data_IF_409377507275
#
_entry.id   IF_409377507275
#
_cell.length_a   1.000
_cell.length_b   1.000
_cell.length_c   1.000
_cell.angle_alpha   90.00
_cell.angle_beta   90.00
_cell.angle_gamma   90.00
#
_symmetry.space_group_name_H-M   'P 1'
#
loop_
_entity.id
_entity.type
_entity.pdbx_description
1 polymer ?
#
# COMPACT_ATOMS: atom_id res chain seq x y z
N UNK A 1 -6.50 -5.69 4.77
CA UNK A 1 -7.09 -6.93 4.67
C UNK A 1 -8.39 -6.69 5.38
N UNK A 2 -8.60 -6.39 6.39
CA UNK A 2 -9.78 -5.77 7.01
C UNK A 2 -10.56 -5.19 6.04
N UNK A 3 -10.62 -3.87 5.95
CA UNK A 3 -11.33 -3.38 4.30
C UNK A 3 -11.93 -4.05 3.30
N UNK A 4 -11.29 -5.35 2.95
CA UNK A 4 -11.39 -5.55 1.45
C UNK A 4 -12.52 -6.67 1.66
N UNK A 5 -12.17 -7.96 3.34
CA UNK A 5 -12.90 -8.40 4.09
C UNK A 5 -13.97 -7.90 4.07
N UNK A 6 -14.19 -6.86 4.98
CA UNK A 6 -15.68 -6.06 5.30
C UNK A 6 -16.23 -5.22 3.88
N UNK A 7 -15.99 -5.37 2.48
CA UNK A 7 -16.50 -5.03 1.24
C UNK A 7 -17.39 -6.16 0.41
N UNK A 8 -16.78 -7.42 1.12
CA UNK A 8 -17.44 -8.51 1.05
C UNK A 8 -18.48 -9.10 1.91
N UNK A 9 -19.39 -8.63 2.31
CA UNK A 9 -20.11 -9.23 3.50
C UNK A 9 -20.73 -10.90 3.71
N UNK A 10 -21.49 -11.27 2.06
CA UNK A 10 -21.33 -12.47 1.76
C UNK A 10 -20.38 -13.37 1.01
N UNK A 11 -20.54 -13.99 0.11
CA UNK A 11 -19.54 -14.75 -0.70
C UNK A 11 -18.29 -13.92 -1.61
N UNK A 12 -17.51 -13.94 -1.55
CA UNK A 12 -15.82 -13.06 -2.69
C UNK A 12 -14.69 -13.89 -1.92
N UNK A 13 -14.02 -13.52 -2.51
CA UNK A 13 -12.30 -13.44 -2.75
C UNK A 13 -11.84 -12.10 -2.93
N UNK A 14 -10.44 -13.05 -1.78
CA UNK A 14 -9.64 -12.16 -1.29
C UNK A 14 -8.48 -12.79 -1.76
N UNK A 15 -7.61 -12.13 -3.05
CA UNK A 15 -6.60 -12.72 -3.41
C UNK A 15 -5.42 -11.61 -3.28
N UNK A 16 -4.07 -12.09 -2.78
CA UNK A 16 -2.70 -11.45 -2.82
C UNK A 16 -2.05 -11.91 -3.83
N UNK A 17 -1.37 -10.94 -4.47
CA UNK A 17 -0.35 -11.16 -5.16
C UNK A 17 0.97 -10.30 -5.11
N UNK A 18 2.02 -10.81 -5.12
CA UNK A 18 3.90 -9.69 -5.23
C UNK A 18 4.38 -10.10 -6.23
N UNK A 19 4.87 -8.92 -6.50
CA UNK A 19 5.57 -9.25 -8.07
C UNK A 19 6.44 -7.94 -8.07
N UNK A 20 8.33 -8.28 -8.42
CA UNK A 20 8.47 -7.27 -8.84
C UNK A 20 8.41 -6.19 -10.64
N UNK A 21 7.75 -5.32 -9.80
CA UNK A 21 8.17 -4.24 -10.76
C UNK A 21 9.56 -3.59 -10.90
N UNK A 22 9.78 -3.77 -12.50
CA UNK A 22 11.37 -3.70 -12.59
C UNK A 22 11.62 -2.50 -13.58
N UNK A 23 10.48 -1.62 -13.90
CA UNK A 23 10.26 -0.25 -14.30
C UNK A 23 10.66 0.63 -13.13
N UNK A 24 9.70 0.53 -12.06
CA UNK A 24 10.17 1.21 -10.74
C UNK A 24 10.96 0.95 -9.38
N UNK A 25 11.75 -0.73 -9.89
CA UNK A 25 12.65 -1.16 -9.23
C UNK A 25 12.05 -0.87 -7.81
N UNK A 26 10.84 -1.84 -7.94
CA UNK A 26 9.94 -1.86 -6.42
C UNK A 26 9.55 -3.44 -6.34
N UNK A 27 9.02 -4.13 -5.40
CA UNK A 27 8.24 -5.10 -4.61
C UNK A 27 7.07 -4.36 -4.79
N UNK A 28 5.87 -5.14 -5.31
CA UNK A 28 4.33 -4.60 -5.49
C UNK A 28 3.88 -5.89 -4.33
N UNK A 29 2.71 -5.49 -3.50
CA UNK A 29 1.81 -5.97 -2.67
C UNK A 29 0.69 -5.78 -3.06
N UNK A 30 0.04 -6.40 -4.12
CA UNK A 30 -1.57 -6.10 -4.44
C UNK A 30 -2.86 -6.80 -4.00
N UNK A 31 -3.61 -6.45 -3.21
CA UNK A 31 -4.68 -6.86 -2.74
C UNK A 31 -5.58 -6.89 -3.22
N UNK A 32 -6.82 -7.88 -3.45
CA UNK A 32 -7.94 -7.91 -4.57
C UNK A 32 -9.10 -8.47 -4.02
N UNK A 33 -9.94 -7.58 -3.98
CA UNK A 33 -11.23 -8.38 -3.61
C UNK A 33 -12.31 -7.86 -4.21
N UNK A 34 -13.70 -8.73 -4.45
CA UNK A 34 -14.39 -8.88 -5.29
C UNK A 34 -15.59 -8.39 -4.98
N UNK A 35 -15.43 -7.20 -3.81
CA UNK A 35 -16.48 -6.90 -2.71
C UNK A 35 -17.35 -5.69 -3.89
N UNK A 36 -18.03 -4.75 -3.15
CA UNK A 36 -18.76 -3.51 -3.82
C UNK A 36 -17.88 -2.35 -4.21
N UNK A 37 -16.75 -2.80 -4.14
CA UNK A 37 -15.55 -1.74 -4.54
C UNK A 37 -15.10 -0.36 -4.26
N UNK A 38 -14.69 0.63 -4.51
CA UNK A 38 -14.87 1.94 -3.44
C UNK A 38 -15.13 3.31 -5.10
N UNK A 39 -16.11 3.43 -4.57
CA UNK A 39 -17.15 4.74 -4.94
C UNK A 39 -15.62 5.74 -6.03
N UNK A 40 -15.61 6.24 -7.17
CA UNK A 40 -14.49 7.24 -7.51
C UNK A 40 -14.48 8.35 -7.20
N UNK A 41 -15.68 8.67 -6.66
CA UNK A 41 -15.70 10.52 -5.96
C UNK A 41 -14.99 10.22 -4.43
N UNK A 42 -14.55 8.91 -3.71
CA UNK A 42 -14.57 8.77 -2.05
C UNK A 42 -12.82 8.61 -2.56
N UNK A 43 -12.41 7.98 -3.64
CA UNK A 43 -11.18 7.32 -4.19
C UNK A 43 -10.02 8.94 -3.62
N UNK A 44 -10.25 10.15 -3.52
CA UNK A 44 -9.05 10.91 -3.35
C UNK A 44 -9.42 11.39 -1.78
N UNK A 45 -9.98 11.01 -1.08
CA UNK A 45 -10.65 11.01 0.63
C UNK A 45 -10.16 9.83 0.79
N UNK A 46 -9.85 8.29 0.34
CA UNK A 46 -9.60 7.58 1.31
C UNK A 46 -8.87 7.18 2.37
N UNK A 47 -7.66 8.53 2.37
CA UNK A 47 -6.34 8.62 3.36
C UNK A 47 -6.57 9.61 3.88
N UNK A 48 -7.58 10.41 3.82
CA UNK A 48 -7.97 11.43 5.20
C UNK A 48 -8.30 10.75 6.15
N UNK A 49 -7.42 11.24 7.82
CA UNK A 49 -8.13 10.85 8.41
C UNK A 49 -9.48 11.32 9.26
N UNK A 50 -10.04 9.90 9.74
CA UNK A 50 -11.52 10.31 9.88
C UNK A 50 -12.39 9.68 9.25
N UNK A 51 -12.32 10.07 7.76
CA UNK A 51 -12.83 9.54 6.49
C UNK A 51 -13.68 8.37 6.41
N UNK A 52 -14.60 7.85 6.64
CA UNK A 52 -15.26 6.89 6.50
C UNK A 52 -16.65 6.79 6.32
N UNK A 53 -17.27 5.61 5.33
CA UNK A 53 -18.54 5.62 4.89
C UNK A 53 -19.31 4.71 6.09
N UNK A 54 -18.04 3.75 6.81
CA UNK A 54 -18.77 3.02 7.73
C UNK A 54 -18.82 3.35 9.20
N UNK A 55 -20.55 3.20 9.25
CA UNK A 55 -20.66 3.79 11.21
C UNK A 55 -19.67 3.78 12.34
N UNK A 56 -19.13 2.34 12.38
CA UNK A 56 -18.57 1.61 13.27
C UNK A 56 -17.30 1.79 13.67
N UNK A 57 -16.40 2.73 12.28
CA UNK A 57 -15.53 2.84 11.81
C UNK A 57 -14.57 3.82 12.51
N UNK A 58 -13.49 3.92 12.84
CA UNK A 58 -13.28 5.77 12.89
C UNK A 58 -12.03 6.32 11.97
N UNK A 59 -12.50 5.55 10.82
CA UNK A 59 -11.51 6.26 9.53
C UNK A 59 -9.87 6.12 9.43
N UNK A 60 -9.11 5.33 10.57
CA UNK A 60 -7.79 5.34 10.45
C UNK A 60 -7.10 4.49 10.24
N UNK A 61 -7.55 3.31 9.79
CA UNK A 61 -6.66 2.28 9.64
C UNK A 61 -5.85 2.55 7.95
N UNK A 62 -6.59 3.19 7.10
CA UNK A 62 -5.89 3.42 5.64
C UNK A 62 -4.68 4.76 5.63
N UNK A 63 -5.30 5.79 6.46
CA UNK A 63 -4.31 6.50 6.96
C UNK A 63 -3.18 6.45 7.51
N UNK A 64 -2.93 5.12 8.24
CA UNK A 64 -2.31 4.88 9.24
C UNK A 64 -0.94 3.94 7.73
N UNK A 65 -1.81 3.07 7.26
CA UNK A 65 -1.53 2.41 6.33
C UNK A 65 -0.37 3.33 5.56
N UNK A 66 -1.42 4.34 4.89
CA UNK A 66 -0.33 4.76 3.86
C UNK A 66 1.04 5.43 4.82
N UNK A 67 1.04 6.42 5.61
CA UNK A 67 2.10 6.43 6.53
C UNK A 67 2.52 5.92 6.57
N UNK A 68 2.50 4.44 7.41
CA UNK A 68 3.89 3.33 6.99
C UNK A 68 4.60 3.27 6.01
N UNK A 69 3.83 2.96 5.08
CA UNK A 69 3.95 2.52 3.61
C UNK A 69 4.96 4.10 2.83
N UNK A 70 4.44 5.55 3.34
CA UNK A 70 5.37 6.32 2.95
C UNK A 70 6.60 6.70 4.16
N UNK A 71 6.92 6.00 4.76
CA UNK A 71 7.67 5.96 6.30
C UNK A 71 8.72 5.28 5.69
N UNK A 72 8.55 4.14 5.11
CA UNK A 72 9.32 3.18 4.80
C UNK A 72 9.85 3.69 2.66
N UNK A 73 9.39 5.13 2.23
CA UNK A 73 9.82 5.26 0.93
C UNK A 73 9.13 4.85 0.10
N UNK A 74 7.73 4.04 0.10
CA UNK A 74 6.87 3.73 -0.67
C UNK A 74 5.68 4.24 -0.88
N UNK A 75 5.06 3.73 -1.69
CA UNK A 75 3.55 3.96 -1.58
C UNK A 75 2.53 3.46 -2.01
N UNK A 76 1.13 3.69 -1.92
CA UNK A 76 -0.23 2.93 -2.21
C UNK A 76 -1.27 3.38 -2.90
N UNK A 77 -1.53 2.78 -4.27
CA UNK A 77 -2.52 3.17 -5.14
C UNK A 77 -4.08 2.23 -5.01
N UNK A 78 -4.70 3.00 -4.79
CA UNK A 78 -6.06 2.02 -5.15
C UNK A 78 -6.76 2.37 -6.20
N UNK A 79 -7.07 1.20 -6.99
CA UNK A 79 -8.22 1.02 -7.90
C UNK A 79 -9.36 0.24 -7.97
N UNK A 80 -10.77 0.41 -8.44
CA UNK A 80 -12.05 -0.06 -8.34
C UNK A 80 -12.17 -0.06 -9.68
N UNK A 81 -12.72 -1.08 -10.10
CA UNK A 81 -13.83 -1.14 -11.53
C UNK A 81 -15.21 -0.99 -11.34
N UNK A 82 -15.67 -0.30 -12.45
CA UNK A 82 -17.09 -0.09 -12.41
C UNK A 82 -17.95 -1.44 -12.23
N UNK A 83 -17.17 -2.26 -12.42
CA UNK A 83 -17.95 -3.91 -11.97
C UNK A 83 -17.77 -4.72 -11.37
N UNK A 84 -17.59 -3.37 -10.05
CA UNK A 84 -16.96 -4.00 -8.36
C UNK A 84 -15.87 -4.16 -8.45
N UNK A 85 -15.71 -4.80 -6.79
CA UNK A 85 -13.79 -4.67 -6.34
C UNK A 85 -12.81 -3.85 -6.24
N UNK A 86 -12.27 -4.31 -5.23
CA UNK A 86 -11.19 -3.00 -4.90
C UNK A 86 -9.76 -3.74 -5.04
N UNK A 87 -8.58 -2.70 -5.82
CA UNK A 87 -7.79 -3.71 -5.95
C UNK A 87 -6.19 -2.56 -5.17
N UNK A 88 -6.11 -2.47 -3.86
CA UNK A 88 -5.07 -2.13 -3.44
C UNK A 88 -3.65 -2.73 -3.69
N UNK A 89 -2.87 -1.51 -4.46
CA UNK A 89 -1.33 -2.06 -4.75
C UNK A 89 -0.40 -1.19 -3.67
N UNK A 90 0.43 -2.07 -2.55
CA UNK A 90 1.75 -0.96 -1.87
C UNK A 90 2.69 -1.55 -2.83
N UNK A 91 3.71 -0.34 -2.64
CA UNK A 91 4.78 -0.32 -3.70
C UNK A 91 6.07 -0.24 -2.36
N UNK A 92 7.16 -1.13 -2.34
CA UNK A 92 8.11 -0.49 -1.63
C UNK A 92 8.98 -0.79 -2.61
N UNK A 93 10.53 0.11 -2.05
CA UNK A 93 12.01 -0.19 -2.45
C UNK A 93 12.48 -0.89 -2.17
N UNK A 94 13.23 -1.34 -3.46
CA UNK A 94 14.09 -2.66 -3.12
C UNK A 94 15.49 -1.61 -2.76
N UNK A 95 16.06 -2.25 -1.67
CA UNK A 95 17.09 -1.60 -1.12
C UNK A 95 18.32 -2.85 -2.07
N UNK A 96 19.30 -2.12 -2.63
CA UNK A 96 20.10 -3.31 -2.82
C UNK A 96 21.10 -3.27 -1.43
N UNK A 97 21.35 -4.29 -0.66
CA UNK A 97 21.57 -4.30 0.89
C UNK A 97 23.48 -4.31 0.28
N UNK A 98 23.99 -4.53 -0.57
CA UNK A 98 25.56 -4.16 -0.69
C UNK A 98 25.80 -2.69 -1.07
N UNK A 99 25.01 -1.57 -2.01
CA UNK A 99 24.99 -0.52 -1.65
C UNK A 99 25.02 0.48 -0.69
N UNK A 100 23.74 -0.06 0.22
CA UNK A 100 24.22 0.42 1.86
C UNK A 100 25.47 0.20 2.24
N UNK A 101 26.13 -1.08 2.34
CA UNK A 101 27.41 -1.37 2.81
C UNK A 101 28.62 -0.96 2.08
N UNK A 102 28.76 -0.38 1.16
CA UNK A 102 29.72 0.43 0.36
C UNK A 102 29.85 1.94 0.89
N UNK A 103 28.35 2.10 1.29
CA UNK A 103 28.26 3.49 1.53
C UNK A 103 28.66 3.86 3.10
N UNK A 104 28.58 2.87 3.92
CA UNK A 104 28.81 2.71 5.51
C UNK A 104 30.47 2.35 5.22
N UNK A 105 30.95 1.61 4.52
CA UNK A 105 32.44 1.51 4.47
C UNK A 105 33.24 2.65 3.96
N UNK A 106 32.47 3.93 3.38
CA UNK A 106 33.31 4.82 2.63
C UNK A 106 32.74 6.05 3.10
N UNK A 107 32.11 6.17 4.43
CA UNK A 107 31.77 6.92 5.12
C UNK A 107 32.50 7.13 6.26
N UNK A 108 32.73 5.24 6.70
CA UNK A 108 34.28 5.33 7.97
C UNK A 108 35.39 5.48 7.12
N UNK A 109 35.91 5.26 6.02
CA UNK A 109 36.74 5.91 6.04
C UNK A 109 37.13 7.23 5.83
N UNK A 110 36.32 8.19 5.30
CA UNK A 110 36.15 9.76 5.88
C UNK A 110 36.32 9.93 6.94
N UNK A 111 35.95 9.63 7.75
CA UNK A 111 35.89 9.96 9.81
C UNK A 111 37.37 9.37 9.59
N UNK A 112 37.96 8.68 9.13
CA UNK A 112 39.48 8.15 9.88
C UNK A 112 40.39 9.18 9.43
N UNK A 113 40.47 10.13 8.53
CA UNK A 113 41.42 11.15 8.20
C UNK A 113 40.99 12.23 8.66
#
# INVERSE_FOLDING_TARGET
>A
MQNAVEAMPDEGVLTLKTWLNSDLNMIVIAITDTGAGVATEILPRVFEPFYTTKLDRMGLGLPIAHRIVSEHGGFINISSDEKGGTKVSIYMPIIDGRLNHLSIVHQQILNLQ
#
